data_IF_879537924522
#
_entry.id   IF_879537924522
#
_cell.length_a   1.000
_cell.length_b   1.000
_cell.length_c   1.000
_cell.angle_alpha   90.00
_cell.angle_beta   90.00
_cell.angle_gamma   90.00
#
_symmetry.space_group_name_H-M   'P 1'
#
loop_
_entity.id
_entity.type
_entity.pdbx_description
1 polymer ?
#
# COMPACT_ATOMS: atom_id res chain seq x y z
N UNK A 1 -5.78 -56.69 16.67
CA UNK A 1 -4.20 -56.07 16.98
C UNK A 1 -4.64 -54.42 16.65
N UNK A 2 -5.47 -53.62 16.44
CA UNK A 2 -5.89 -52.39 15.97
C UNK A 2 -6.26 -51.21 17.12
N UNK A 3 -6.25 -52.06 18.57
CA UNK A 3 -6.85 -50.82 19.78
C UNK A 3 -5.86 -50.81 20.45
N UNK A 4 -4.35 -51.42 20.30
CA UNK A 4 -3.33 -50.14 21.01
C UNK A 4 -2.45 -49.24 20.21
N UNK A 5 -2.66 -49.68 19.60
CA UNK A 5 -2.09 -48.29 17.84
C UNK A 5 -2.72 -46.86 18.29
N UNK A 6 -4.11 -46.76 18.92
CA UNK A 6 -5.26 -45.77 19.58
C UNK A 6 -4.68 -45.46 21.05
N UNK A 7 -4.45 -46.42 21.89
CA UNK A 7 -4.06 -46.36 23.23
C UNK A 7 -2.52 -45.70 23.23
N UNK A 8 -1.56 -45.94 22.18
CA UNK A 8 -0.32 -45.45 22.42
C UNK A 8 -0.31 -43.90 21.56
N UNK A 9 -1.28 -43.51 20.92
CA UNK A 9 -1.58 -42.51 20.21
C UNK A 9 -2.39 -41.29 21.57
N UNK A 10 -3.12 -42.03 22.23
CA UNK A 10 -3.68 -41.55 23.60
C UNK A 10 -2.70 -40.70 24.51
N UNK A 11 -1.33 -41.63 24.50
CA UNK A 11 -0.80 -41.71 25.62
C UNK A 11 0.24 -40.55 25.04
N UNK A 12 0.67 -40.66 23.94
CA UNK A 12 1.86 -39.54 24.03
C UNK A 12 1.23 -38.35 23.18
N UNK A 13 -0.18 -38.12 22.97
CA UNK A 13 -0.87 -36.50 22.95
C UNK A 13 -1.09 -36.49 24.56
N UNK A 14 -1.19 -37.38 25.76
CA UNK A 14 -1.20 -36.93 27.18
C UNK A 14 0.28 -36.76 27.54
N UNK A 15 1.65 -37.21 27.06
CA UNK A 15 2.58 -37.00 27.53
C UNK A 15 3.04 -35.37 27.02
N UNK A 16 2.55 -34.79 25.65
CA UNK A 16 2.29 -33.79 25.27
C UNK A 16 2.07 -32.57 25.42
N UNK A 17 0.94 -33.08 26.64
CA UNK A 17 -0.05 -31.71 27.18
C UNK A 17 1.08 -31.41 28.95
N UNK A 18 1.23 -30.13 28.75
CA UNK A 18 2.00 -29.21 29.59
C UNK A 18 1.51 -29.44 30.76
N UNK A 19 1.88 -30.43 32.14
CA UNK A 19 1.36 -30.47 33.22
C UNK A 19 1.32 -28.73 34.13
N UNK A 20 1.61 -28.06 33.89
CA UNK A 20 2.09 -26.61 34.32
C UNK A 20 1.98 -25.52 33.25
N UNK A 21 0.91 -24.41 33.10
CA UNK A 21 1.31 -23.49 31.70
C UNK A 21 1.71 -22.26 32.47
N UNK A 22 3.00 -21.76 32.29
CA UNK A 22 3.32 -20.57 32.94
C UNK A 22 2.62 -19.43 32.40
N UNK A 23 2.11 -18.31 33.27
CA UNK A 23 1.10 -17.56 33.42
C UNK A 23 1.64 -16.70 33.61
N UNK A 24 2.20 -15.13 32.76
CA UNK A 24 2.10 -14.15 33.85
C UNK A 24 1.41 -13.66 34.11
N UNK A 25 1.28 -12.32 34.56
CA UNK A 25 0.42 -11.57 35.36
C UNK A 25 0.20 -9.75 34.59
N UNK A 26 -0.73 -9.26 34.44
CA UNK A 26 -0.91 -8.15 34.23
C UNK A 26 -1.00 -7.11 35.25
N UNK A 27 -0.08 -6.39 35.75
CA UNK A 27 0.28 -5.40 36.13
C UNK A 27 -0.55 -3.20 35.98
N UNK A 28 -0.12 -3.04 34.75
CA UNK A 28 -0.93 -1.79 34.54
C UNK A 28 -1.28 -1.94 33.12
N UNK A 29 -2.33 -1.01 32.98
CA UNK A 29 -3.23 -0.64 31.61
C UNK A 29 -2.59 1.10 31.34
N UNK A 30 -1.90 1.63 30.34
CA UNK A 30 -1.66 2.46 30.42
C UNK A 30 -2.01 3.27 28.50
N UNK A 31 -3.28 3.37 28.69
CA UNK A 31 -3.86 3.76 26.75
C UNK A 31 -4.01 3.05 26.13
N UNK A 32 -3.63 2.32 25.50
CA UNK A 32 -3.19 1.19 24.59
C UNK A 32 -2.27 -0.22 24.89
N UNK A 33 -1.17 0.85 25.79
CA UNK A 33 -0.40 -0.35 26.44
C UNK A 33 -0.30 -1.11 27.86
N UNK A 34 -0.14 -2.47 27.79
CA UNK A 34 -0.48 -3.23 28.76
C UNK A 34 0.66 -3.82 29.08
N UNK A 35 1.42 -3.75 30.65
CA UNK A 35 2.73 -4.38 31.54
C UNK A 35 2.34 -5.30 31.71
N UNK A 36 3.16 -6.71 31.87
CA UNK A 36 3.02 -7.37 32.75
C UNK A 36 4.29 -8.15 33.07
N UNK A 37 4.71 -8.81 33.87
CA UNK A 37 5.27 -9.76 34.62
C UNK A 37 5.11 -10.98 34.64
N UNK A 38 5.83 -12.02 35.56
CA UNK A 38 6.61 -13.12 35.60
C UNK A 38 6.22 -14.19 34.25
N UNK A 39 5.99 -13.87 32.88
CA UNK A 39 6.33 -14.37 31.77
C UNK A 39 7.46 -14.16 31.16
N UNK A 40 8.40 -14.46 30.81
CA UNK A 40 9.39 -14.03 29.74
C UNK A 40 8.65 -13.61 28.07
N UNK A 41 8.31 -12.71 27.15
CA UNK A 41 8.16 -13.01 26.03
C UNK A 41 9.38 -12.63 25.07
N UNK A 42 9.56 -12.71 23.61
CA UNK A 42 10.36 -12.14 22.74
C UNK A 42 9.23 -10.83 22.66
N UNK A 43 10.30 -10.31 22.10
CA UNK A 43 9.12 -8.96 21.25
C UNK A 43 9.14 -9.52 19.67
N UNK A 44 7.36 -9.34 19.44
CA UNK A 44 6.81 -10.07 18.86
C UNK A 44 5.76 -11.13 18.91
N UNK A 45 6.25 -11.86 19.71
CA UNK A 45 5.27 -13.17 20.35
C UNK A 45 4.07 -12.69 20.66
N UNK A 46 3.20 -13.73 20.47
CA UNK A 46 2.03 -13.59 20.63
C UNK A 46 1.53 -14.00 22.37
N UNK A 47 0.35 -13.26 23.03
CA UNK A 47 0.35 -13.96 24.39
C UNK A 47 -1.52 -13.52 24.28
N UNK A 48 -1.69 -14.40 24.95
CA UNK A 48 -3.76 -14.05 25.59
C UNK A 48 -3.50 -13.54 26.89
N UNK A 49 -4.18 -12.72 27.02
CA UNK A 49 -4.90 -12.07 28.30
C UNK A 49 -6.22 -12.49 28.52
N UNK A 50 -6.39 -13.29 30.13
CA UNK A 50 -7.69 -13.69 30.38
C UNK A 50 -8.26 -12.02 31.11
N UNK A 51 -9.43 -12.35 30.29
CA UNK A 51 -10.18 -10.98 31.40
C UNK A 51 -11.38 -11.18 32.12
N UNK A 52 -11.83 -10.57 32.93
CA UNK A 52 -13.06 -10.63 33.80
C UNK A 52 -13.60 -12.10 33.61
N UNK A 53 -14.25 -11.88 32.67
CA UNK A 53 -15.54 -12.68 31.85
C UNK A 53 -14.90 -14.02 31.82
N UNK A 54 -13.29 -14.40 31.67
CA UNK A 54 -13.00 -15.48 31.10
C UNK A 54 -12.90 -15.58 29.58
N UNK A 55 -12.93 -14.69 28.99
CA UNK A 55 -12.56 -14.60 27.15
C UNK A 55 -10.89 -14.21 27.52
N UNK A 56 -10.13 -14.27 26.60
CA UNK A 56 -9.06 -14.32 26.12
C UNK A 56 -8.86 -13.13 24.83
N UNK A 57 -7.97 -12.56 25.15
CA UNK A 57 -7.91 -10.88 24.15
C UNK A 57 -6.46 -12.03 24.04
N UNK A 58 -6.35 -11.34 22.21
CA UNK A 58 -5.58 -11.64 21.85
C UNK A 58 -4.11 -10.68 22.16
N UNK A 59 -3.20 -10.15 22.34
CA UNK A 59 -2.00 -9.26 22.64
C UNK A 59 -0.92 -9.98 21.61
N UNK A 60 -0.01 -9.28 21.58
CA UNK A 60 2.00 -9.03 21.32
C UNK A 60 2.52 -8.49 21.84
N UNK A 61 4.00 -9.02 21.94
CA UNK A 61 4.47 -8.36 22.87
C UNK A 61 5.34 -7.08 22.07
N UNK A 62 5.49 -6.29 22.34
CA UNK A 62 5.66 -4.96 21.71
C UNK A 62 7.07 -4.66 22.01
N UNK A 63 7.78 -4.67 23.28
CA UNK A 63 9.03 -4.57 23.91
C UNK A 63 9.09 -5.06 25.15
N UNK A 64 10.10 -4.50 26.24
CA UNK A 64 10.48 -5.31 27.54
C UNK A 64 11.07 -4.08 27.95
N UNK A 65 11.09 -4.10 29.49
CA UNK A 65 11.99 -3.21 30.28
C UNK A 65 12.49 -3.72 31.61
N UNK A 66 13.32 -4.57 32.03
CA UNK A 66 14.11 -5.38 32.86
C UNK A 66 12.46 -6.09 32.65
N UNK A 67 11.96 -6.59 33.92
CA UNK A 67 11.18 -7.79 34.46
C UNK A 67 9.23 -7.46 33.76
N UNK A 68 9.44 -5.80 33.30
CA UNK A 68 8.16 -6.08 32.50
C UNK A 68 8.20 -5.86 31.19
N UNK A 69 7.17 -6.82 30.58
CA UNK A 69 6.89 -6.92 29.29
C UNK A 69 5.83 -6.12 28.71
N UNK A 70 5.89 -5.37 27.92
CA UNK A 70 5.44 -4.43 27.12
C UNK A 70 4.05 -5.09 25.86
N UNK A 71 2.70 -4.87 26.06
CA UNK A 71 2.02 -5.91 25.97
C UNK A 71 1.05 -5.42 24.92
N UNK A 72 0.59 -5.21 23.58
CA UNK A 72 -0.38 -4.38 22.48
C UNK A 72 -1.77 -5.34 21.85
N UNK A 73 -2.54 -4.79 22.61
CA UNK A 73 -3.77 -6.07 21.93
C UNK A 73 -4.69 -5.90 20.33
N UNK A 74 -4.75 -6.20 19.89
CA UNK A 74 -5.30 -6.58 18.47
C UNK A 74 -6.37 -5.54 18.19
N UNK A 75 -7.22 -5.94 19.57
CA UNK A 75 -8.34 -5.09 19.56
C UNK A 75 -8.37 -4.52 20.69
N UNK A 76 -9.58 -3.35 20.88
CA UNK A 76 -9.77 -2.67 22.20
C UNK A 76 -9.84 -3.31 22.93
N UNK A 77 -9.26 -3.48 23.86
CA UNK A 77 -9.31 -4.79 25.64
C UNK A 77 -10.89 -4.05 26.13
N UNK A 78 -11.56 -4.82 26.83
CA UNK A 78 -12.59 -5.11 27.22
C UNK A 78 -12.64 -5.96 28.87
N UNK A 79 -13.14 -5.19 29.89
CA UNK A 79 -12.87 -5.96 30.80
C UNK A 79 -11.61 -6.54 31.57
N UNK A 80 -10.70 -6.00 31.33
CA UNK A 80 -9.38 -5.88 31.85
C UNK A 80 -9.17 -5.55 33.08
N UNK A 81 -8.65 -6.50 33.88
CA UNK A 81 -8.43 -6.25 35.43
C UNK A 81 -6.76 -6.03 36.12
N UNK A 82 -6.45 -5.58 37.11
CA UNK A 82 -4.92 -5.68 37.56
C UNK A 82 -5.26 -7.46 37.88
N UNK A 83 -4.01 -7.67 37.52
CA UNK A 83 -3.71 -9.28 38.09
C UNK A 83 -4.27 -10.43 37.16
N UNK A 84 -5.04 -9.78 36.11
CA UNK A 84 -5.02 -10.89 34.77
C UNK A 84 -4.12 -11.79 34.43
N UNK A 85 -4.47 -12.57 33.99
CA UNK A 85 -3.14 -14.02 33.80
C UNK A 85 -3.21 -13.86 32.22
N UNK A 86 -1.40 -13.51 31.77
CA UNK A 86 -0.91 -13.55 30.61
C UNK A 86 -0.50 -15.05 30.17
N UNK A 87 -0.83 -15.65 29.11
CA UNK A 87 -0.43 -17.38 28.58
C UNK A 87 0.57 -16.62 27.26
N UNK A 88 1.54 -17.09 27.61
CA UNK A 88 2.38 -16.80 26.20
C UNK A 88 1.56 -18.23 25.06
N UNK A 89 1.77 -17.73 24.09
CA UNK A 89 1.40 -18.14 22.96
C UNK A 89 2.99 -19.09 22.72
N UNK A 90 2.69 -20.57 22.10
CA UNK A 90 4.30 -20.41 21.64
C UNK A 90 4.32 -21.00 20.12
N UNK A 91 3.27 -20.92 19.18
CA UNK A 91 3.30 -20.75 18.13
C UNK A 91 3.15 -19.31 17.32
N UNK A 92 3.86 -18.97 16.55
CA UNK A 92 3.46 -17.87 15.87
C UNK A 92 1.96 -17.90 15.21
N UNK A 93 1.64 -16.68 14.77
CA UNK A 93 0.13 -16.72 14.30
C UNK A 93 0.03 -17.13 13.24
N UNK A 94 0.33 -18.40 12.63
CA UNK A 94 0.44 -19.11 11.21
C UNK A 94 -0.72 -19.26 10.36
N UNK A 95 -0.21 -18.04 9.43
CA UNK A 95 -1.60 -17.77 8.34
C UNK A 95 -0.88 -18.42 7.26
N UNK A 96 -2.13 -19.57 6.88
CA UNK A 96 -1.70 -20.12 5.57
C UNK A 96 -2.61 -19.71 3.95
N UNK A 97 -1.48 -19.53 3.72
CA UNK A 97 -1.95 -18.83 2.08
C UNK A 97 -2.15 -19.82 0.92
N UNK A 98 -3.24 -19.69 0.11
CA UNK A 98 -3.15 -20.21 -1.07
C UNK A 98 -4.47 -19.40 -2.52
N UNK A 99 -4.01 -20.20 -3.77
CA UNK A 99 -5.37 -19.30 -4.19
C UNK A 99 -6.72 -19.19 -4.04
N UNK A 100 -7.05 -19.61 -3.14
CA UNK A 100 -8.31 -19.70 -2.64
C UNK A 100 -8.47 -18.28 -1.78
N UNK A 101 -7.26 -17.57 -1.71
CA UNK A 101 -7.84 -16.32 -1.27
C UNK A 101 -8.01 -15.21 -2.44
N UNK A 102 -7.88 -15.32 -3.74
CA UNK A 102 -8.43 -14.35 -4.49
C UNK A 102 -10.26 -14.33 -4.55
N UNK A 103 -10.38 -13.20 -4.59
CA UNK A 103 -11.75 -12.77 -4.45
C UNK A 103 -12.02 -13.05 -3.09
N UNK A 104 -11.27 -12.31 -2.02
CA UNK A 104 -11.59 -12.54 -0.76
C UNK A 104 -11.36 -11.17 0.07
N UNK A 105 -11.79 -10.73 1.16
CA UNK A 105 -11.79 -9.63 2.19
C UNK A 105 -11.35 -10.32 3.09
N UNK A 106 -10.21 -10.23 4.00
CA UNK A 106 -9.31 -10.25 5.33
C UNK A 106 -9.37 -9.13 5.99
N UNK A 107 -8.84 -9.69 7.28
CA UNK A 107 -8.40 -8.78 8.45
C UNK A 107 -6.82 -8.47 8.46
N UNK A 108 -6.19 -7.79 9.33
CA UNK A 108 -4.36 -7.56 8.87
C UNK A 108 -3.80 -9.09 10.08
N UNK A 109 -4.66 -9.57 10.23
CA UNK A 109 -4.58 -11.42 11.02
C UNK A 109 -5.16 -12.32 10.21
N UNK A 110 -5.02 -11.79 8.81
CA UNK A 110 -5.93 -12.65 7.77
C UNK A 110 -7.22 -13.95 8.07
N UNK A 111 -8.35 -13.06 9.16
CA UNK A 111 -9.19 -13.89 9.12
C UNK A 111 -10.32 -13.22 8.03
N UNK A 112 -11.32 -13.74 7.39
CA UNK A 112 -12.30 -13.57 6.37
C UNK A 112 -13.44 -12.73 6.95
N UNK A 113 -13.62 -11.29 6.27
CA UNK A 113 -14.55 -10.25 6.73
C UNK A 113 -15.52 -10.07 5.82
N UNK A 114 -15.62 -11.31 4.94
CA UNK A 114 -16.61 -11.04 3.71
C UNK A 114 -17.65 -12.18 3.74
N UNK A 115 -17.47 -12.97 4.89
CA UNK A 115 -18.82 -13.98 5.06
C UNK A 115 -18.62 -15.40 4.68
N UNK A 116 -17.70 -15.48 3.40
CA UNK A 116 -17.56 -16.84 2.53
C UNK A 116 -16.94 -17.46 3.65
N UNK A 117 -16.57 -17.81 4.56
CA UNK A 117 -16.62 -19.24 5.47
C UNK A 117 -14.76 -18.98 5.58
N UNK A 118 -14.29 -19.95 5.91
CA UNK A 118 -12.61 -20.62 6.48
C UNK A 118 -11.41 -19.87 5.34
N UNK A 119 -10.77 -19.36 4.65
CA UNK A 119 -9.63 -19.37 3.81
C UNK A 119 -8.96 -20.44 4.07
N UNK A 120 -8.81 -21.53 3.09
CA UNK A 120 -7.79 -22.48 2.67
C UNK A 120 -6.39 -22.09 2.32
N UNK A 121 -5.42 -22.90 2.94
CA UNK A 121 -4.15 -22.67 2.46
C UNK A 121 -3.16 -23.87 2.82
N UNK A 122 -2.37 -23.90 2.08
CA UNK A 122 -1.07 -25.30 2.16
C UNK A 122 0.31 -24.34 2.34
N UNK A 123 0.22 -23.13 1.90
CA UNK A 123 1.93 -22.66 2.11
C UNK A 123 1.61 -21.80 3.53
N UNK A 124 2.61 -21.73 4.17
CA UNK A 124 2.81 -20.83 5.41
C UNK A 124 3.60 -19.62 4.91
N UNK A 125 2.90 -18.38 5.44
CA UNK A 125 2.92 -16.98 4.48
C UNK A 125 4.05 -16.64 5.96
N UNK A 126 4.96 -16.21 5.31
CA UNK A 126 5.68 -15.86 6.32
C UNK A 126 5.87 -14.42 6.83
N UNK A 127 6.44 -13.59 7.83
CA UNK A 127 6.02 -12.19 8.16
C UNK A 127 6.40 -11.30 7.06
N UNK A 128 6.60 -10.38 7.52
CA UNK A 128 6.89 -9.21 6.02
C UNK A 128 8.42 -9.53 5.10
N UNK A 129 8.07 -10.11 4.09
CA UNK A 129 9.64 -10.68 3.55
C UNK A 129 10.29 -9.74 3.36
N UNK A 130 12.15 -10.28 3.73
CA UNK A 130 12.99 -9.39 3.75
C UNK A 130 13.32 -8.64 1.90
N UNK A 131 13.58 -7.38 2.22
CA UNK A 131 14.68 -7.03 0.91
C UNK A 131 14.78 -7.91 -0.14
N UNK A 132 14.89 -8.13 -1.17
CA UNK A 132 15.82 -9.03 -2.22
C UNK A 132 16.63 -8.38 -2.01
N UNK A 133 17.90 -9.38 -2.44
CA UNK A 133 19.51 -8.76 -2.51
C UNK A 133 19.50 -7.75 -3.87
N UNK A 134 19.78 -6.84 -3.35
CA UNK A 134 19.79 -5.25 -5.15
C UNK A 134 20.47 -6.18 -6.19
N UNK A 135 21.69 -7.32 -5.85
CA UNK A 135 22.20 -7.92 -6.77
C UNK A 135 22.08 -8.81 -7.85
N UNK A 136 20.80 -9.51 -7.06
CA UNK A 136 20.36 -10.29 -7.56
C UNK A 136 18.91 -9.91 -8.37
N UNK A 137 18.61 -8.67 -7.92
CA UNK A 137 16.74 -8.45 -8.22
C UNK A 137 16.73 -8.03 -9.47
N UNK A 138 16.10 -8.35 -10.57
CA UNK A 138 15.44 -7.81 -11.70
C UNK A 138 15.37 -6.47 -11.54
N UNK A 139 16.18 -6.01 -12.80
CA UNK A 139 15.51 -4.61 -13.23
C UNK A 139 13.95 -4.07 -14.02
N UNK A 140 13.69 -3.46 -13.44
CA UNK A 140 12.52 -2.43 -14.11
C UNK A 140 12.96 -2.47 -15.67
N UNK A 141 12.16 -3.02 -16.43
CA UNK A 141 12.52 -3.06 -18.32
C UNK A 141 11.01 -3.07 -18.92
N UNK A 142 10.24 -3.40 -18.38
CA UNK A 142 9.00 -3.94 -18.78
C UNK A 142 7.73 -2.75 -18.35
N UNK A 143 6.84 -2.04 -19.24
CA UNK A 143 6.05 -1.29 -18.98
C UNK A 143 4.89 -2.23 -17.73
N UNK A 144 4.25 -1.71 -17.29
CA UNK A 144 2.85 -2.30 -16.52
C UNK A 144 1.70 -1.50 -17.19
N UNK A 145 0.86 -1.49 -18.22
CA UNK A 145 -0.34 -0.95 -18.26
C UNK A 145 -1.25 -0.62 -16.99
N UNK A 146 -1.58 0.18 -16.93
CA UNK A 146 -2.97 0.43 -15.61
C UNK A 146 -3.92 1.31 -16.00
N UNK A 147 -4.14 1.11 -17.61
CA UNK A 147 -5.57 1.85 -18.37
C UNK A 147 -5.70 3.24 -17.88
N UNK A 148 -4.81 3.78 -17.37
CA UNK A 148 -5.21 5.83 -17.24
C UNK A 148 -4.17 6.35 -18.19
N UNK A 149 -4.60 7.66 -18.84
CA UNK A 149 -4.43 7.84 -20.00
C UNK A 149 -2.87 8.56 -19.84
N UNK A 150 -2.90 9.38 -18.29
CA UNK A 150 -1.95 10.16 -17.95
C UNK A 150 -0.91 9.58 -17.67
N UNK A 151 -1.26 8.35 -16.92
CA UNK A 151 -0.13 7.39 -16.08
C UNK A 151 0.64 6.48 -17.79
N UNK A 152 -0.22 6.11 -18.33
CA UNK A 152 0.24 5.04 -19.56
C UNK A 152 1.33 6.15 -20.35
N UNK A 153 1.20 7.42 -20.76
CA UNK A 153 1.22 8.45 -21.82
C UNK A 153 2.30 8.79 -20.99
N UNK A 154 2.50 9.49 -20.00
CA UNK A 154 3.13 10.52 -19.67
C UNK A 154 3.93 10.35 -18.20
N UNK A 155 3.92 9.03 -17.39
CA UNK A 155 4.38 8.67 -16.21
C UNK A 155 4.22 7.09 -16.01
N UNK A 156 4.49 6.47 -17.51
CA UNK A 156 4.38 5.17 -17.66
C UNK A 156 5.21 4.42 -16.15
N UNK A 157 4.19 3.29 -15.48
CA UNK A 157 5.07 2.65 -13.99
C UNK A 157 5.61 1.72 -15.33
N UNK A 158 6.91 1.26 -14.59
CA UNK A 158 7.34 -0.33 -14.89
C UNK A 158 7.15 -1.24 -14.36
N UNK A 159 6.75 -2.42 -14.51
CA UNK A 159 6.73 -4.17 -13.45
C UNK A 159 7.64 -3.86 -12.33
N UNK A 160 7.26 -3.80 -11.17
CA UNK A 160 8.51 -4.06 -9.93
C UNK A 160 8.65 -2.54 -9.38
N UNK A 161 8.22 -1.66 -10.12
CA UNK A 161 8.39 -0.18 -9.93
C UNK A 161 7.50 -0.23 -8.43
N UNK A 162 8.24 1.16 -7.72
CA UNK A 162 7.06 1.20 -6.28
C UNK A 162 7.21 2.73 -6.54
N UNK A 163 5.34 3.01 -6.52
CA UNK A 163 4.78 4.56 -6.81
C UNK A 163 4.81 4.80 -5.57
N UNK A 164 4.30 6.34 -5.34
CA UNK A 164 3.79 7.63 -4.44
C UNK A 164 2.19 7.88 -5.28
N UNK A 165 1.31 7.82 -4.46
CA UNK A 165 0.06 8.59 -5.02
C UNK A 165 -0.05 9.42 -3.67
N UNK A 166 0.74 10.47 -3.81
CA UNK A 166 0.45 11.99 -3.49
C UNK A 166 -1.21 12.35 -4.00
N UNK A 167 -1.92 12.29 -2.41
CA UNK A 167 -3.23 13.12 -2.07
C UNK A 167 -3.64 13.68 -1.14
N UNK A 168 -3.77 15.19 -1.19
CA UNK A 168 -4.94 15.34 -0.51
C UNK A 168 -6.39 14.40 0.12
N UNK A 169 -7.73 15.02 0.61
CA UNK A 169 -8.67 14.58 0.72
C UNK A 169 -9.40 15.38 -0.71
N UNK A 170 -10.34 14.61 -0.98
CA UNK A 170 -11.58 14.94 -1.88
C UNK A 170 -10.95 15.08 -3.34
N UNK A 171 -9.55 14.64 -3.62
CA UNK A 171 -9.54 14.93 -4.69
C UNK A 171 -9.36 13.56 -6.09
N UNK A 172 -10.40 12.20 -5.64
CA UNK A 172 -10.34 11.74 -6.68
C UNK A 172 -9.98 10.52 -6.32
N UNK A 173 -8.99 10.42 -4.76
CA UNK A 173 -8.12 9.43 -4.79
C UNK A 173 -8.61 7.66 -5.34
N UNK A 174 -9.57 7.51 -4.35
CA UNK A 174 -10.09 6.28 -4.59
C UNK A 174 -10.75 6.27 -5.97
N UNK A 175 -11.34 6.67 -6.72
CA UNK A 175 -11.44 6.44 -8.30
C UNK A 175 -10.81 6.23 -8.46
N UNK A 176 -9.26 6.94 -8.74
CA UNK A 176 -8.20 6.60 -9.31
C UNK A 176 -7.67 5.39 -9.25
N UNK A 177 -7.49 4.61 -7.72
CA UNK A 177 -6.97 3.68 -7.40
C UNK A 177 -8.09 2.44 -8.34
N UNK A 178 -9.30 2.93 -8.10
CA UNK A 178 -10.76 1.94 -8.24
C UNK A 178 -10.00 1.73 -10.33
N UNK A 179 -10.03 2.76 -10.93
CA UNK A 179 -9.36 2.72 -12.51
C UNK A 179 -8.41 1.87 -12.30
N UNK A 180 -7.44 2.30 -12.04
CA UNK A 180 -6.09 1.50 -11.85
C UNK A 180 -6.57 0.07 -11.86
N UNK A 181 -7.22 -0.44 -10.46
CA UNK A 181 -7.22 -2.15 -10.74
C UNK A 181 -8.16 -2.32 -11.32
N UNK A 182 -8.73 -2.06 -11.62
CA UNK A 182 -9.92 -2.28 -12.43
C UNK A 182 -9.67 -2.93 -14.10
N UNK A 183 -8.68 -1.66 -14.58
CA UNK A 183 -7.94 -2.15 -15.96
C UNK A 183 -6.38 -2.34 -16.25
N UNK A 184 -5.98 -2.40 -14.73
CA UNK A 184 -4.59 -3.26 -15.20
C UNK A 184 -4.39 -4.20 -15.38
N UNK A 185 -3.22 -4.59 -16.19
CA UNK A 185 -2.56 -6.11 -17.04
C UNK A 185 -2.02 -6.92 -16.00
N UNK A 186 -1.93 -6.39 -14.76
CA UNK A 186 -1.25 -7.20 -13.43
C UNK A 186 -2.45 -8.27 -12.99
N UNK A 187 -1.77 -9.67 -12.56
CA UNK A 187 -2.51 -11.02 -12.96
C UNK A 187 -3.23 -10.91 -11.54
N UNK A 188 -2.57 -10.13 -10.51
CA UNK A 188 -3.09 -10.38 -9.38
C UNK A 188 -3.19 -9.08 -8.43
N UNK A 189 -4.03 -8.57 -7.92
CA UNK A 189 -4.35 -6.96 -7.45
C UNK A 189 -4.30 -7.53 -5.60
N UNK A 190 -3.37 -6.98 -5.17
CA UNK A 190 -3.49 -7.05 -3.91
C UNK A 190 -3.54 -5.64 -3.05
N UNK A 191 -4.69 -5.45 -2.43
CA UNK A 191 -4.88 -3.87 -1.95
C UNK A 191 -5.01 -4.19 -0.28
N UNK A 192 -4.74 -3.04 0.28
CA UNK A 192 -4.36 -2.99 1.82
C UNK A 192 -4.99 -1.53 1.99
N UNK A 193 -6.12 -1.55 2.53
CA UNK A 193 -6.92 -0.36 3.28
C UNK A 193 -6.85 0.30 4.25
N UNK A 194 -5.87 0.59 4.74
CA UNK A 194 -5.34 0.87 6.17
C UNK A 194 -5.65 2.05 6.71
N UNK A 195 -6.23 2.34 7.61
CA UNK A 195 -7.26 3.48 8.47
C UNK A 195 -7.71 4.22 7.75
N UNK A 196 -8.34 3.45 6.58
CA UNK A 196 -9.59 4.43 5.91
C UNK A 196 -11.33 3.95 6.64
N UNK A 197 -12.10 5.03 6.66
CA UNK A 197 -13.37 4.75 7.15
C UNK A 197 -14.07 3.43 6.63
N UNK A 198 -14.81 2.60 7.49
CA UNK A 198 -15.32 1.55 7.10
C UNK A 198 -16.53 2.00 6.05
N UNK A 199 -16.76 3.03 5.72
CA UNK A 199 -17.90 3.70 4.89
C UNK A 199 -17.25 3.28 3.38
N UNK A 200 -16.03 4.23 3.72
CA UNK A 200 -15.16 4.32 2.29
C UNK A 200 -14.34 3.02 1.77
N UNK A 201 -14.31 1.83 3.02
CA UNK A 201 -14.12 0.69 2.93
C UNK A 201 -15.07 -0.15 1.74
N UNK A 202 -16.34 -0.55 2.23
CA UNK A 202 -17.40 -0.81 1.61
C UNK A 202 -17.53 -0.08 0.13
N UNK A 203 -17.82 0.95 0.25
CA UNK A 203 -17.92 1.67 -1.03
C UNK A 203 -16.79 1.52 -2.02
N UNK A 204 -15.39 1.30 -2.11
CA UNK A 204 -14.20 0.98 -2.70
C UNK A 204 -14.48 -0.54 -2.78
N UNK A 205 -14.93 -0.97 -2.01
CA UNK A 205 -14.58 -2.85 -2.57
C UNK A 205 -16.39 -2.69 -3.61
N UNK A 206 -17.52 -2.01 -3.50
CA UNK A 206 -18.87 -2.45 -4.17
C UNK A 206 -18.85 -1.97 -5.51
N UNK A 207 -18.55 -0.63 -5.45
CA UNK A 207 -18.23 0.61 -6.53
C UNK A 207 -16.84 0.93 -7.48
N UNK A 208 -15.28 0.56 -6.51
CA UNK A 208 -14.45 0.93 -7.08
C UNK A 208 -14.14 -0.09 -7.44
N UNK A 209 -14.08 -1.16 -7.05
CA UNK A 209 -13.50 -2.54 -7.40
C UNK A 209 -14.34 -3.37 -8.34
N UNK A 210 -15.55 -3.57 -7.85
CA UNK A 210 -16.39 -4.21 -8.38
C UNK A 210 -16.30 -6.02 -8.22
N UNK A 211 -17.50 -6.89 -8.76
CA UNK A 211 -17.56 -8.19 -8.95
C UNK A 211 -16.22 -8.46 -9.63
N UNK A 212 -15.92 -7.89 -11.14
CA UNK A 212 -14.58 -8.40 -11.72
C UNK A 212 -13.32 -8.12 -11.26
N UNK A 213 -13.54 -6.62 -10.72
CA UNK A 213 -12.38 -6.79 -9.77
C UNK A 213 -11.76 -7.14 -8.81
N UNK A 214 -12.78 -7.38 -8.35
CA UNK A 214 -12.29 -8.30 -7.03
C UNK A 214 -12.39 -9.60 -6.67
N UNK A 215 -12.44 -10.54 -8.53
CA UNK A 215 -12.06 -11.26 -8.61
C UNK A 215 -10.92 -11.44 -8.94
N UNK A 216 -10.22 -10.85 -9.62
CA UNK A 216 -8.45 -10.97 -9.15
C UNK A 216 -8.06 -10.25 -8.21
N UNK A 217 -8.64 -10.04 -7.15
CA UNK A 217 -7.73 -9.23 -6.25
C UNK A 217 -7.77 -9.51 -4.81
N UNK A 218 -7.03 -9.41 -3.28
CA UNK A 218 -7.18 -9.82 -2.02
C UNK A 218 -7.41 -8.60 -2.16
N UNK A 219 -8.45 -8.51 -0.81
CA UNK A 219 -8.46 -7.32 0.59
C UNK A 219 -8.17 -7.07 1.56
N UNK A 220 -7.27 -6.64 2.33
CA UNK A 220 -6.85 -6.57 3.53
C UNK A 220 -7.33 -5.36 4.07
N UNK A 221 -7.86 -5.76 5.12
CA UNK A 221 -8.67 -4.13 5.36
C UNK A 221 -8.30 -4.29 7.09
N UNK A 222 -7.88 -3.15 7.23
CA UNK A 222 -7.83 -2.16 8.90
C UNK A 222 -8.27 -1.33 9.07
N UNK A 223 -9.64 -0.79 9.37
CA UNK A 223 -10.32 0.48 9.40
C UNK A 223 -9.77 1.56 10.43
N UNK A 224 -9.72 2.83 10.27
CA UNK A 224 -9.77 3.41 10.95
C UNK A 224 -9.56 3.46 12.91
N UNK A 225 -10.89 2.88 13.29
CA UNK A 225 -10.95 2.10 14.49
C UNK A 225 -10.51 1.00 15.60
N UNK A 226 -9.85 0.71 14.19
CA UNK A 226 -9.11 -0.97 14.56
C UNK A 226 -7.72 0.19 15.17
N UNK A 227 -7.29 -1.57 15.94
CA UNK A 227 -5.81 -0.53 17.03
C UNK A 227 -4.54 -0.63 16.05
N UNK A 228 -3.25 0.30 16.60
CA UNK A 228 -2.29 0.36 15.69
C UNK A 228 -1.66 -0.67 15.18
N UNK A 229 -1.60 -1.51 16.31
CA UNK A 229 -0.78 -2.94 15.55
C UNK A 229 -1.38 -3.65 14.91
N UNK A 230 -2.50 -3.40 14.66
CA UNK A 230 -4.24 -4.37 13.48
C UNK A 230 -3.65 -3.62 12.21
N UNK A 231 -3.12 -2.14 11.99
CA UNK A 231 -2.85 -1.65 11.12
C UNK A 231 -1.75 -1.47 10.50
N UNK A 232 -0.58 -1.84 10.97
CA UNK A 232 0.83 -2.11 11.21
C UNK A 232 0.52 -3.91 10.64
N UNK A 233 0.07 -4.79 11.21
CA UNK A 233 0.04 -5.86 10.56
C UNK A 233 -0.63 -6.16 9.32
N UNK A 234 -1.97 -5.30 9.18
CA UNK A 234 -2.11 -5.45 7.93
C UNK A 234 -1.42 -5.04 6.96
N UNK A 235 -0.82 -4.02 7.01
CA UNK A 235 -0.03 -3.75 5.69
C UNK A 235 1.25 -4.59 5.79
N UNK A 236 1.91 -5.20 6.51
CA UNK A 236 2.71 -6.46 6.62
C UNK A 236 2.21 -7.43 5.73
N UNK A 237 0.93 -7.86 6.02
CA UNK A 237 0.32 -8.85 5.30
C UNK A 237 -0.10 -8.90 4.09
N UNK A 238 -0.30 -7.77 3.48
CA UNK A 238 -0.41 -7.03 1.63
C UNK A 238 0.60 -7.15 1.46
N UNK A 239 2.28 -7.11 1.75
CA UNK A 239 3.32 -7.44 1.33
C UNK A 239 3.81 -8.86 0.92
N UNK A 240 3.41 -9.56 2.07
CA UNK A 240 3.69 -10.81 2.19
C UNK A 240 2.73 -11.88 1.08
N UNK A 241 1.74 -11.67 1.42
CA UNK A 241 0.36 -11.94 0.36
C UNK A 241 1.01 -11.52 -1.43
N UNK A 242 1.25 -10.41 -1.44
CA UNK A 242 1.89 -9.82 -2.32
C UNK A 242 3.62 -10.51 -3.14
N UNK A 243 4.00 -10.92 -1.99
CA UNK A 243 5.86 -11.58 -2.38
C UNK A 243 5.48 -13.13 -2.28
N UNK A 244 4.62 -13.52 -2.24
CA UNK A 244 3.82 -15.24 -2.01
C UNK A 244 3.74 -15.22 -3.56
N UNK A 245 2.74 -14.80 -4.30
CA UNK A 245 2.34 -14.63 -5.62
C UNK A 245 3.84 -14.50 -6.59
N UNK A 246 4.41 -12.93 -6.09
CA UNK A 246 5.09 -12.65 -6.76
C UNK A 246 6.09 -13.93 -7.50
N UNK A 247 6.55 -14.41 -5.58
CA UNK A 247 7.82 -15.08 -6.33
C UNK A 247 7.18 -16.50 -6.50
N UNK A 248 6.01 -16.82 -7.42
CA UNK A 248 5.23 -17.96 -7.84
C UNK A 248 5.11 -17.83 -9.55
N UNK A 249 5.75 -16.56 -9.75
CA UNK A 249 6.02 -15.84 -11.07
C UNK A 249 4.74 -14.87 -11.50
N UNK A 250 3.74 -14.70 -10.67
CA UNK A 250 2.84 -14.18 -11.36
C UNK A 250 2.99 -12.56 -11.22
N UNK A 251 2.64 -11.53 -12.16
CA UNK A 251 2.59 -10.20 -12.26
C UNK A 251 1.85 -9.18 -10.73
N UNK A 252 2.26 -9.05 -9.51
CA UNK A 252 1.24 -8.83 -8.92
C UNK A 252 1.52 -6.67 -8.86
N UNK A 253 0.38 -6.01 -8.75
CA UNK A 253 0.15 -5.26 -8.23
C UNK A 253 -0.38 -5.15 -7.32
N UNK A 254 0.38 -4.15 -6.20
CA UNK A 254 0.16 -4.16 -4.59
C UNK A 254 0.00 -2.81 -4.55
N UNK A 255 -1.79 -2.42 -3.95
CA UNK A 255 -1.80 -0.63 -3.84
C UNK A 255 -2.30 -0.97 -1.88
N UNK A 256 -1.74 0.22 -1.77
CA UNK A 256 -1.70 0.13 -0.09
C UNK A 256 -2.36 1.40 0.37
N UNK A 257 -3.43 1.91 0.66
CA UNK A 257 -4.33 2.82 1.00
C UNK A 257 -4.30 3.04 2.59
N UNK A 258 -3.39 3.82 3.07
CA UNK A 258 -2.26 4.38 2.77
C UNK A 258 -1.23 4.04 3.70
N UNK A 259 0.65 4.59 3.49
CA UNK A 259 1.11 4.36 3.82
C UNK A 259 1.21 5.72 5.25
N UNK A 260 0.63 6.83 4.89
CA UNK A 260 0.73 8.00 6.05
C UNK A 260 -0.32 7.08 7.59
N UNK A 261 -1.12 6.43 7.12
CA UNK A 261 -2.16 5.74 8.32
C UNK A 261 -1.03 4.22 8.62
N UNK A 262 -0.04 3.99 8.01
CA UNK A 262 1.19 3.01 8.77
C UNK A 262 1.85 3.39 9.43
N UNK A 263 2.42 4.64 9.05
CA UNK A 263 3.77 5.61 9.60
C UNK A 263 2.78 6.13 11.01
N UNK A 264 1.36 6.76 10.71
CA UNK A 264 0.78 6.86 11.85
C UNK A 264 0.58 5.92 13.31
N UNK A 265 0.44 4.75 12.98
CA UNK A 265 0.30 3.71 13.51
C UNK A 265 1.43 3.39 14.31
N UNK A 266 3.01 3.33 13.64
CA UNK A 266 4.17 3.22 14.42
C UNK A 266 4.27 4.30 15.51
N UNK A 267 3.87 5.73 15.26
CA UNK A 267 3.73 6.64 15.35
C UNK A 267 3.34 6.85 17.30
N UNK A 268 1.95 5.82 16.75
CA UNK A 268 1.22 5.69 18.47
C UNK A 268 1.78 4.55 18.77
N UNK A 269 2.29 3.62 18.26
CA UNK A 269 3.06 2.84 19.58
C UNK A 269 4.28 3.10 19.72
N UNK A 270 5.28 3.94 19.09
CA UNK A 270 6.15 4.21 19.73
C UNK A 270 6.58 5.19 20.51
N UNK A 271 5.48 6.26 20.20
CA UNK A 271 4.81 7.07 21.59
C UNK A 271 4.55 6.11 22.65
N UNK A 272 4.03 5.58 23.01
CA UNK A 272 3.02 4.95 24.25
C UNK A 272 4.05 3.74 25.16
N UNK A 273 5.53 3.44 23.96
CA UNK A 273 6.83 2.98 25.04
C UNK A 273 7.13 4.20 25.06
N UNK A 274 7.22 4.81 24.98
CA UNK A 274 8.00 6.48 25.29
C UNK A 274 8.98 6.95 24.73
N UNK A 275 9.20 6.68 23.34
CA UNK A 275 10.31 6.88 22.33
C UNK A 275 9.85 8.45 22.23
N UNK A 276 10.90 9.59 22.32
CA UNK A 276 10.46 11.00 21.83
C UNK A 276 10.35 11.21 20.38
N UNK A 277 9.41 12.27 20.62
CA UNK A 277 8.71 12.95 18.76
C UNK A 277 9.77 13.72 18.64
N UNK A 278 9.94 13.78 17.27
CA UNK A 278 11.00 14.74 16.27
C UNK A 278 10.07 15.03 15.73
N UNK A 279 10.28 15.25 14.36
CA UNK A 279 9.76 16.03 13.27
C UNK A 279 8.31 15.66 13.56
N UNK A 280 7.25 17.01 13.23
CA UNK A 280 6.03 16.88 13.61
C UNK A 280 5.27 15.79 14.33
N UNK A 281 5.67 15.19 15.50
CA UNK A 281 5.32 14.32 16.26
C UNK A 281 5.97 13.01 15.82
N UNK A 282 6.36 13.10 14.57
CA UNK A 282 6.52 11.31 14.65
C UNK A 282 8.13 11.15 15.23
N UNK A 283 8.31 9.80 15.89
CA UNK A 283 9.13 8.79 16.55
C UNK A 283 10.78 8.70 15.32
N UNK A 284 11.43 8.64 15.65
CA UNK A 284 12.80 8.19 14.52
C UNK A 284 12.39 7.00 14.08
N UNK A 285 11.84 6.08 14.64
CA UNK A 285 11.42 4.71 14.54
C UNK A 285 10.36 4.86 13.27
N UNK A 286 9.61 5.96 13.36
CA UNK A 286 8.61 5.80 11.94
C UNK A 286 8.90 6.17 10.77
N UNK A 287 10.09 6.76 10.43
CA UNK A 287 11.19 7.21 9.71
C UNK A 287 11.41 5.99 9.04
N UNK A 288 11.84 5.03 10.25
CA UNK A 288 13.30 3.77 9.82
C UNK A 288 11.71 3.01 9.26
N UNK A 289 11.27 2.64 9.20
CA UNK A 289 10.07 1.10 9.10
C UNK A 289 9.30 2.07 7.49
N UNK A 290 9.47 2.85 7.15
CA UNK A 290 9.23 3.05 5.64
C UNK A 290 9.75 2.38 4.59
N UNK A 291 11.59 2.84 4.61
CA UNK A 291 12.29 2.54 3.93
C UNK A 291 12.23 0.99 3.61
N UNK A 292 12.31 0.28 4.98
CA UNK A 292 11.95 -1.17 5.09
C UNK A 292 10.72 -2.22 4.46
N UNK A 293 9.70 -1.40 4.52
CA UNK A 293 8.30 -1.30 4.04
C UNK A 293 8.55 -1.78 2.40
N UNK A 294 9.08 -0.08 2.03
CA UNK A 294 8.79 -0.24 0.48
C UNK A 294 10.03 -1.16 -0.08
N UNK A 295 11.15 -1.19 0.68
CA UNK A 295 12.17 -2.51 0.22
C UNK A 295 11.71 -3.59 -0.10
N UNK A 296 11.01 -3.62 1.09
CA UNK A 296 10.31 -5.53 0.72
C UNK A 296 9.67 -5.77 -0.77
N UNK A 297 9.35 -4.39 -1.09
CA UNK A 297 8.13 -4.39 -2.50
C UNK A 297 9.79 -4.63 -3.51
N UNK A 298 8.79 -5.02 -4.97
CA UNK A 298 9.95 -5.26 -6.43
C UNK A 298 9.90 -6.06 -6.65
N UNK A 299 10.64 -6.52 -8.10
CA UNK A 299 11.39 -7.77 -8.35
C UNK A 299 11.74 -8.44 -7.63
N UNK A 300 11.97 -9.59 -7.79
CA UNK A 300 12.92 -10.47 -7.29
C UNK A 300 13.96 -11.37 -7.98
N UNK A 301 14.34 -12.10 -7.69
CA UNK A 301 14.86 -13.53 -9.00
C UNK A 301 13.54 -14.22 -9.97
N UNK A 302 12.90 -14.41 -9.22
CA UNK A 302 11.87 -15.05 -9.98
C UNK A 302 11.08 -14.41 -11.23
N UNK A 303 10.12 -14.95 -11.92
CA UNK A 303 10.03 -14.57 -13.13
C UNK A 303 8.99 -13.49 -12.83
N UNK A 304 8.04 -13.66 -11.89
CA UNK A 304 7.33 -12.56 -11.19
C UNK A 304 7.34 -10.79 -10.79
N UNK A 305 6.53 -10.21 -10.80
CA UNK A 305 7.03 -9.14 -10.21
C UNK A 305 5.90 -8.59 -9.14
N UNK A 306 6.59 -7.28 -8.45
CA UNK A 306 5.46 -6.93 -7.54
C UNK A 306 5.83 -5.45 -7.67
N UNK A 307 4.79 -4.85 -8.67
CA UNK A 307 4.55 -3.19 -8.72
C UNK A 307 4.06 -3.04 -7.62
N UNK A 308 3.93 -1.67 -6.89
CA UNK A 308 3.66 -1.59 -5.90
C UNK A 308 3.08 0.21 -5.86
N UNK A 309 1.80 0.73 -5.20
CA UNK A 309 1.50 1.99 -5.14
C UNK A 309 0.88 2.45 -4.17
N UNK A 310 2.06 3.38 -3.21
CA UNK A 310 1.85 3.53 -1.67
C UNK A 310 0.68 5.06 -2.07
N UNK A 311 -0.50 5.02 -1.38
CA UNK A 311 -0.92 6.60 -1.54
C UNK A 311 -0.41 6.90 0.03
N UNK A 312 -0.12 8.56 -0.29
CA UNK A 312 0.54 9.21 0.47
C UNK A 312 0.02 10.40 0.92
N UNK A 313 -0.62 10.55 2.01
CA UNK A 313 -1.67 11.96 2.01
C UNK A 313 -0.78 12.50 3.19
N UNK A 314 -1.25 14.05 2.30
CA UNK A 314 -0.60 15.02 2.36
C UNK A 314 -1.71 16.02 3.44
N UNK A 315 -1.31 16.25 4.70
CA UNK A 315 -2.35 17.09 5.11
C UNK A 315 -2.72 18.65 4.98
N UNK A 316 -3.59 19.04 4.37
CA UNK A 316 -4.04 20.61 4.09
C UNK A 316 -2.93 20.72 2.28
N UNK A 317 -2.84 19.81 1.83
CA UNK A 317 -2.00 19.55 0.46
C UNK A 317 -0.48 20.18 0.94
N UNK A 318 0.24 20.41 1.85
CA UNK A 318 1.54 20.20 2.73
C UNK A 318 2.53 19.17 1.98
N UNK A 319 3.30 19.70 0.80
CA UNK A 319 4.45 18.76 -0.27
C UNK A 319 4.99 18.96 0.95
N UNK A 320 5.76 19.41 1.99
CA UNK A 320 6.60 19.22 2.74
C UNK A 320 6.66 18.62 4.37
N UNK A 321 5.58 17.87 4.21
CA UNK A 321 5.15 17.05 5.42
C UNK A 321 6.29 15.76 5.50
N UNK A 322 6.79 15.16 6.47
CA UNK A 322 7.96 14.86 6.97
C UNK A 322 7.82 13.27 6.04
N UNK A 323 6.46 12.72 6.52
CA UNK A 323 6.18 11.41 5.69
C UNK A 323 5.95 11.09 3.83
N UNK A 324 5.66 12.22 3.87
CA UNK A 324 6.02 12.27 1.80
C UNK A 324 7.30 12.52 1.68
N UNK A 325 7.90 13.63 2.16
CA UNK A 325 9.67 13.86 2.19
C UNK A 325 10.28 12.17 2.13
N UNK A 326 9.69 11.55 3.58
CA UNK A 326 10.10 10.25 3.82
C UNK A 326 10.58 9.06 1.99
N UNK A 327 8.54 9.36 1.63
CA UNK A 327 7.86 8.63 0.70
C UNK A 327 8.84 9.15 -0.28
N UNK A 328 9.43 10.04 -0.46
CA UNK A 328 9.84 10.58 -2.26
C UNK A 328 10.95 10.29 -1.91
N UNK A 329 11.87 9.86 -1.07
CA UNK A 329 13.58 9.71 -1.22
C UNK A 329 13.74 8.05 -1.32
N UNK A 330 12.34 7.19 -1.28
CA UNK A 330 12.71 5.68 -1.39
C UNK A 330 11.93 5.04 -2.36
N UNK A 331 10.96 6.28 -2.90
CA UNK A 331 9.88 5.72 -3.96
C UNK A 331 10.85 5.83 -5.41
N UNK A 332 10.47 5.24 -6.14
CA UNK A 332 11.07 4.86 -7.80
C UNK A 332 10.09 6.41 -8.77
N UNK A 333 9.02 6.56 -8.38
CA UNK A 333 8.10 8.06 -8.95
C UNK A 333 7.13 8.10 -8.14
N UNK A 334 6.72 9.23 -8.20
CA UNK A 334 5.28 9.63 -7.59
C UNK A 334 4.24 10.67 -8.66
N UNK A 335 3.09 10.48 -8.50
CA UNK A 335 1.63 10.79 -8.84
C UNK A 335 1.29 11.74 -8.22
N UNK A 336 0.95 13.10 -8.59
CA UNK A 336 0.53 13.88 -7.32
C UNK A 336 -0.78 14.34 -8.13
N UNK A 337 -2.00 13.93 -6.92
CA UNK A 337 -3.46 14.71 -7.19
C UNK A 337 -3.51 15.85 -6.72
N UNK A 338 -4.43 16.72 -7.77
CA UNK A 338 -4.25 18.64 -6.85
C UNK A 338 -5.80 18.58 -6.89
N UNK A 339 -6.08 19.39 -5.78
CA UNK A 339 -7.31 19.96 -5.30
C UNK A 339 -7.82 21.12 -6.56
N UNK A 340 -7.01 21.79 -6.87
CA UNK A 340 -6.84 22.81 -7.87
C UNK A 340 -7.78 21.72 -9.30
N UNK A 341 -6.88 20.87 -9.71
CA UNK A 341 -7.68 20.33 -11.06
C UNK A 341 -8.83 19.79 -10.69
N UNK A 342 -9.02 19.15 -9.18
CA UNK A 342 -10.24 18.52 -8.94
C UNK A 342 -11.60 19.45 -9.15
N UNK A 343 -11.39 20.73 -8.27
CA UNK A 343 -11.64 21.67 -7.98
C UNK A 343 -12.63 22.49 -9.71
N UNK A 344 -11.83 22.38 -10.60
CA UNK A 344 -11.64 22.98 -12.51
C UNK A 344 -13.18 21.46 -13.26
N UNK A 345 -13.21 20.29 -12.43
CA UNK A 345 -13.65 19.16 -12.93
C UNK A 345 -12.70 18.70 -13.82
N UNK A 346 -11.29 18.24 -13.51
CA UNK A 346 -10.86 18.07 -14.67
C UNK A 346 -10.11 16.30 -13.75
N UNK A 347 -10.42 15.40 -14.00
CA UNK A 347 -10.45 14.03 -13.46
C UNK A 347 -10.00 13.18 -14.66
N UNK A 348 -9.06 12.06 -14.40
CA UNK A 348 -8.23 12.41 -13.06
C UNK A 348 -7.21 13.79 -12.61
N UNK A 349 -7.46 13.93 -11.26
CA UNK A 349 -7.26 14.98 -11.20
C UNK A 349 -5.57 14.96 -11.11
N UNK A 350 -4.72 14.43 -11.66
CA UNK A 350 -3.15 14.22 -12.25
C UNK A 350 -2.65 15.28 -12.16
N UNK A 351 -1.53 16.31 -11.24
CA UNK A 351 -0.82 16.95 -12.09
C UNK A 351 0.53 16.71 -12.43
N UNK A 352 0.85 16.27 -14.17
CA UNK A 352 1.56 16.13 -14.76
C UNK A 352 3.20 16.72 -14.61
N UNK A 353 2.94 18.32 -13.89
CA UNK A 353 4.15 18.92 -14.31
C UNK A 353 5.14 18.65 -12.87
N UNK A 354 3.88 18.74 -11.81
CA UNK A 354 4.56 17.92 -10.32
C UNK A 354 4.75 16.28 -10.52
N UNK A 355 4.26 15.12 -11.06
CA UNK A 355 4.53 14.03 -11.21
C UNK A 355 5.56 13.59 -12.36
N UNK A 356 6.51 12.50 -11.31
CA UNK A 356 7.39 11.76 -12.35
C UNK A 356 7.43 10.17 -12.08
N UNK A 357 7.94 9.79 -13.36
CA UNK A 357 8.62 8.63 -12.94
C UNK A 357 9.81 8.14 -13.19
N UNK A 358 10.54 7.57 -12.78
CA UNK A 358 11.96 7.12 -12.65
C UNK A 358 12.20 6.50 -13.57
N UNK A 359 11.26 5.15 -13.46
CA UNK A 359 12.12 4.06 -14.48
C UNK A 359 11.00 4.43 -15.79
N UNK A 360 10.55 5.27 -16.50
CA UNK A 360 9.75 6.16 -17.71
C UNK A 360 11.02 6.02 -19.09
N UNK A 361 12.40 5.64 -18.94
CA UNK A 361 13.14 5.99 -19.75
C UNK A 361 13.57 4.24 -19.93
N UNK A 362 13.85 3.51 -18.65
CA UNK A 362 13.83 1.84 -19.32
C UNK A 362 12.54 1.03 -19.68
N UNK A 363 11.49 1.74 -19.61
CA UNK A 363 10.22 0.85 -20.02
C UNK A 363 9.41 1.54 -21.26
N UNK A 364 9.87 2.26 -22.23
CA UNK A 364 9.47 3.20 -23.21
C UNK A 364 10.14 3.31 -24.13
N UNK A 365 9.60 3.56 -25.04
CA UNK A 365 10.58 4.04 -26.58
C UNK A 365 11.57 5.40 -26.53
N UNK A 366 11.97 5.28 -27.43
CA UNK A 366 12.80 6.88 -27.70
C UNK A 366 11.72 7.50 -27.82
N UNK A 367 10.98 7.46 -29.16
CA UNK A 367 9.70 8.07 -30.08
C UNK A 367 8.91 8.12 -28.90
N UNK A 368 8.16 7.69 -27.52
CA UNK A 368 7.44 7.54 -27.11
C UNK A 368 7.77 9.02 -25.70
N UNK A 369 9.14 8.45 -25.39
CA UNK A 369 9.60 9.75 -24.42
C UNK A 369 9.54 11.17 -25.26
N UNK A 370 10.13 10.75 -26.31
CA UNK A 370 10.26 12.27 -26.99
C UNK A 370 8.61 13.05 -27.11
N UNK A 371 7.75 12.40 -27.70
CA UNK A 371 6.47 12.99 -27.75
C UNK A 371 5.51 12.77 -25.62
N UNK A 372 6.30 12.14 -25.12
CA UNK A 372 5.57 12.73 -23.57
C UNK A 372 6.18 13.70 -23.30
N UNK A 373 7.56 13.69 -23.68
CA UNK A 373 8.51 15.18 -23.07
C UNK A 373 7.66 16.59 -24.35
N UNK A 374 7.38 16.47 -25.07
CA UNK A 374 6.85 17.55 -25.95
C UNK A 374 5.60 17.86 -25.24
N UNK A 375 4.89 16.90 -25.00
CA UNK A 375 3.70 17.23 -24.49
C UNK A 375 3.81 18.17 -23.38
N UNK A 376 4.41 17.66 -22.32
CA UNK A 376 5.15 18.16 -20.60
C UNK A 376 5.56 19.25 -21.18
N UNK A 377 6.08 20.04 -22.07
CA UNK A 377 6.63 20.94 -22.43
C UNK A 377 5.65 22.62 -22.53
N UNK A 378 5.03 21.84 -23.80
CA UNK A 378 3.35 22.83 -24.24
C UNK A 378 2.59 23.14 -23.31
N UNK A 379 2.17 21.56 -22.09
CA UNK A 379 1.55 22.08 -20.91
C UNK A 379 1.93 22.83 -19.97
N UNK A 380 3.57 23.13 -19.84
CA UNK A 380 4.20 23.82 -18.79
C UNK A 380 4.14 25.39 -19.15
N UNK A 381 4.37 25.49 -20.78
CA UNK A 381 4.41 26.85 -21.33
C UNK A 381 3.10 27.74 -21.35
N UNK A 382 2.05 26.80 -21.26
CA UNK A 382 0.69 27.21 -21.23
C UNK A 382 0.26 27.85 -19.71
N UNK A 383 0.92 26.46 -18.53
CA UNK A 383 0.11 26.72 -17.62
C UNK A 383 1.36 28.18 -16.89
N UNK A 384 1.99 28.46 -17.63
CA UNK A 384 2.81 30.10 -17.39
C UNK A 384 2.14 30.73 -17.71
N UNK A 385 1.69 30.98 -19.21
CA UNK A 385 0.93 32.18 -19.40
C UNK A 385 -0.69 32.19 -19.42
N UNK A 386 -0.90 31.51 -18.61
CA UNK A 386 -2.40 30.96 -18.28
C UNK A 386 -3.32 32.08 -17.89
N UNK A 387 -2.18 32.08 -16.69
CA UNK A 387 -2.87 33.51 -15.60
C UNK A 387 -2.50 35.05 -16.08
N UNK A 388 -2.00 35.24 -17.22
CA UNK A 388 -1.60 36.58 -18.26
C UNK A 388 -2.54 36.46 -19.22
N UNK A 389 -3.28 35.60 -19.93
CA UNK A 389 -4.24 35.58 -20.66
C UNK A 389 -5.39 36.57 -20.67
N UNK A 390 -6.29 36.36 -19.57
CA UNK A 390 -7.27 37.04 -18.89
C UNK A 390 -6.95 38.80 -18.82
N UNK A 391 -5.37 39.41 -18.68
CA UNK A 391 -4.94 40.48 -18.08
C UNK A 391 -4.69 41.05 -19.81
N UNK A 392 -4.66 40.64 -20.82
CA UNK A 392 -4.02 40.87 -21.78
C UNK A 392 -2.47 40.73 -22.18
N UNK A 393 -1.76 39.66 -21.20
CA UNK A 393 -0.47 39.70 -21.83
C UNK A 393 0.01 38.56 -22.49
N UNK A 394 -0.91 38.15 -23.10
CA UNK A 394 -0.30 37.01 -24.28
C UNK A 394 -0.98 37.93 -25.53
N UNK A 395 -0.42 37.93 -26.66
CA UNK A 395 -0.36 38.47 -27.74
C UNK A 395 -0.42 37.77 -28.94
N UNK A 396 -0.74 37.09 -29.67
CA UNK A 396 -0.38 35.66 -30.34
C UNK A 396 0.38 36.50 -31.98
N UNK A 397 1.70 35.70 -32.07
CA UNK A 397 2.40 36.13 -32.87
C UNK A 397 3.53 36.75 -32.16
N UNK A 398 3.83 36.62 -30.80
CA UNK A 398 4.70 37.40 -30.42
C UNK A 398 5.85 36.26 -29.87
N UNK A 399 5.64 35.19 -29.86
CA UNK A 399 6.15 34.08 -29.39
C UNK A 399 5.98 32.58 -29.83
N UNK A 400 6.46 32.14 -30.55
CA UNK A 400 5.91 30.93 -31.75
C UNK A 400 5.99 29.76 -30.79
N UNK A 401 6.42 29.74 -29.84
CA UNK A 401 6.63 28.50 -28.68
C UNK A 401 5.36 28.81 -27.75
N UNK A 402 4.93 29.73 -27.61
CA UNK A 402 3.81 30.24 -26.69
C UNK A 402 2.47 30.16 -27.87
N UNK A 403 2.37 30.58 -28.55
CA UNK A 403 1.46 30.51 -30.02
C UNK A 403 1.09 28.48 -29.89
N UNK A 404 1.92 27.65 -30.17
CA UNK A 404 1.54 26.60 -29.82
C UNK A 404 1.22 26.38 -28.76
N UNK A 405 1.69 26.80 -27.48
CA UNK A 405 1.20 25.82 -26.47
C UNK A 405 -0.10 26.11 -26.02
N UNK A 406 -0.39 27.32 -26.63
CA UNK A 406 -2.39 28.08 -26.32
C UNK A 406 -3.01 26.97 -27.35
N UNK A 407 -2.50 26.93 -28.67
CA UNK A 407 -3.23 26.29 -29.95
C UNK A 407 -3.32 24.43 -29.53
N UNK A 408 -2.31 23.97 -28.87
CA UNK A 408 -1.87 22.80 -27.85
C UNK A 408 -3.18 22.31 -27.07
N UNK A 409 -2.98 23.01 -26.64
CA UNK A 409 -3.73 23.25 -24.96
C UNK A 409 -4.83 22.28 -24.32
N UNK A 410 -6.04 22.88 -25.85
CA UNK A 410 -7.36 21.48 -25.82
C UNK A 410 -7.26 20.41 -25.89
N UNK A 411 -6.22 20.08 -27.08
CA UNK A 411 -5.74 18.69 -27.52
C UNK A 411 -5.35 18.40 -26.15
N UNK A 412 -4.54 18.83 -25.45
CA UNK A 412 -3.57 18.11 -24.54
C UNK A 412 -4.50 18.06 -23.07
N UNK A 413 -5.72 18.69 -22.93
CA UNK A 413 -6.35 18.60 -21.87
C UNK A 413 -7.52 17.42 -21.90
N UNK A 414 -7.98 17.57 -23.30
CA UNK A 414 -9.06 16.71 -24.02
C UNK A 414 -7.93 15.23 -23.64
N UNK A 415 -6.92 14.79 -23.85
CA UNK A 415 -6.40 13.86 -23.22
C UNK A 415 -5.96 13.07 -21.88
N UNK A 416 -5.30 14.42 -21.36
CA UNK A 416 -5.50 13.87 -19.84
C UNK A 416 -6.62 13.65 -19.19
N UNK A 417 -7.56 14.40 -20.19
CA UNK A 417 -9.35 13.66 -19.47
C UNK A 417 -9.72 12.22 -19.62
N UNK A 418 -10.44 11.46 -18.24
CA UNK A 418 -10.32 10.33 -18.61
C UNK A 418 -11.18 10.17 -17.61
N UNK A 419 -12.63 9.15 -18.42
CA UNK A 419 -14.19 8.76 -17.43
C UNK A 419 -13.67 7.75 -16.99
N UNK A 420 -14.50 7.16 -15.71
CA UNK A 420 -14.29 6.08 -14.93
C UNK A 420 -14.25 5.11 -15.42
N UNK A 421 -14.89 4.61 -16.33
CA UNK A 421 -15.02 3.34 -17.29
C UNK A 421 -14.49 3.46 -18.72
N UNK A 422 -13.87 4.32 -19.09
CA UNK A 422 -13.18 4.78 -20.47
C UNK A 422 -11.92 3.88 -20.37
N UNK A 423 -11.80 3.03 -21.38
CA UNK A 423 -10.53 1.98 -21.44
C UNK A 423 -9.33 2.81 -21.65
N UNK A 424 -8.30 2.84 -21.34
CA UNK A 424 -7.13 3.36 -21.99
C UNK A 424 -6.01 2.49 -21.91
N UNK A 425 -5.48 1.62 -22.62
CA UNK A 425 -4.55 0.81 -22.94
C UNK A 425 -3.42 1.47 -23.39
N UNK A 426 -2.51 0.66 -22.71
CA UNK A 426 -0.75 1.39 -22.77
C UNK A 426 -0.68 1.89 -24.43
N UNK A 427 -1.00 0.69 -25.32
CA UNK A 427 -1.14 0.45 -26.99
C UNK A 427 -1.67 2.17 -27.62
N UNK A 428 -3.14 1.91 -27.02
CA UNK A 428 -3.92 3.22 -27.48
C UNK A 428 -3.22 4.44 -27.17
N UNK A 429 -2.75 4.95 -25.77
CA UNK A 429 -2.76 5.66 -25.06
C UNK A 429 -1.25 6.04 -25.95
N UNK A 430 -0.16 5.07 -26.29
CA UNK A 430 0.78 5.85 -27.13
C UNK A 430 0.71 6.21 -28.42
N UNK A 431 -0.02 5.25 -29.19
CA UNK A 431 -0.62 5.88 -30.40
C UNK A 431 -1.01 7.10 -30.68
N UNK A 432 -2.24 7.58 -29.49
CA UNK A 432 -2.78 8.94 -29.19
C UNK A 432 -2.15 10.10 -28.96
N UNK A 433 -0.80 9.98 -28.27
CA UNK A 433 0.46 10.53 -27.85
C UNK A 433 1.12 10.82 -29.01
N UNK A 434 1.33 9.91 -29.63
CA UNK A 434 2.32 10.67 -31.09
C UNK A 434 1.80 10.87 -31.81
N UNK A 435 0.34 10.90 -32.45
CA UNK A 435 -0.72 11.25 -33.63
C UNK A 435 -0.43 13.21 -32.76
N UNK A 436 -0.61 13.03 -31.24
CA UNK A 436 -0.45 14.67 -30.73
C UNK A 436 1.07 15.25 -31.25
N UNK A 437 1.80 14.46 -30.78
CA UNK A 437 3.34 15.18 -30.83
C UNK A 437 4.11 14.09 -30.97
N UNK A 438 4.24 13.81 -32.82
CA UNK A 438 5.28 13.19 -33.31
C UNK A 438 6.74 13.15 -32.81
N UNK A 439 7.16 11.85 -32.19
CA UNK A 439 8.71 11.70 -32.13
C UNK A 439 9.17 11.62 -33.48
N UNK A 440 10.40 12.03 -33.34
CA UNK A 440 11.64 11.88 -34.31
C UNK A 440 11.94 10.37 -34.90
N UNK A 441 11.24 10.04 -35.57
CA UNK A 441 11.71 8.39 -36.31
C UNK A 441 13.16 7.92 -36.40
N UNK A 442 14.11 7.53 -35.37
CA UNK A 442 15.50 7.27 -36.08
C UNK A 442 15.06 6.85 -37.61
N UNK A 443 15.97 7.52 -38.57
CA UNK A 443 16.54 6.95 -39.60
C UNK A 443 16.92 5.78 -39.58
N UNK A 444 16.51 4.76 -39.86
CA UNK A 444 17.41 3.58 -40.16
C UNK A 444 18.60 3.59 -40.85
N UNK A 445 19.28 3.14 -39.99
CA UNK A 445 21.04 3.73 -40.56
C UNK A 445 21.00 1.95 -41.01
#
# INVERSE_FOLDING_TARGET
MSDFSAFDNALRSLESIPLARVAGRLVRLNGILLESVGCPLMTGQLCRIESANHTLIDAQAVGFNRDITYLMPFKQPVGLMAGARVFPEEKAHDILIGESWLGRVVNGLGEPLDGKGRLNGNDLLPPLPPSVNPLTRRSVDEPLDVGVKAINGLLTIGKGQRVGLMAGSGVGKSVLLGMITRQTKADIVVVGLIGERGREVKEFIDHSLGADGLAKSIVVVAPADESPLMRLKATELCHSIAAWFRDRGHHVLLLVDSLTRYAMAQREIALSLGEPPATKGYPPSAFGMIPKLVESAGNSESAGSMTAIYTVLAEGDDQQDPIVDCARAVLDGHIVLTRKLAEAGHYPAIDIGQSISRCINQVTSLEHQQSARALKQNYAAYMEIKPLIPLGGYVAGADASVDKAVKMFPAIERFLRQEMREPASLELVQSRLQILFPGVKKAEQ
#
